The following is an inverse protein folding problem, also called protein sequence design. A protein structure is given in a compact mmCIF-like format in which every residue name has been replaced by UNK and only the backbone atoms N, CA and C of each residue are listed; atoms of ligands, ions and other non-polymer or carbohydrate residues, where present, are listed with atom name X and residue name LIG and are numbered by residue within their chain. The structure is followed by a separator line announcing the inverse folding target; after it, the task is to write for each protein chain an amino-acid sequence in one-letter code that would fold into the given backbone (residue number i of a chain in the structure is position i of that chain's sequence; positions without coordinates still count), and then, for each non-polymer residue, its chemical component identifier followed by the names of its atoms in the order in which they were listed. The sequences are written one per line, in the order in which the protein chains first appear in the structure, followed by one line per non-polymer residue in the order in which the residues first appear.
data_IF_620664917283
#
_entry.id   IF_620664917283
#
_cell.length_a   1.000
_cell.length_b   1.000
_cell.length_c   1.000
_cell.angle_alpha   90.00
_cell.angle_beta   90.00
_cell.angle_gamma   90.00
#
_symmetry.space_group_name_H-M   'P 1'
#
loop_
_entity.id
_entity.type
_entity.pdbx_description
1 polymer ?
#
# COMPACT_ATOMS: atom_id res chain seq x y z
N UNK A 1 14.70 -18.23 -9.75
CA UNK A 1 13.41 -17.30 -10.05
C UNK A 1 12.66 -17.75 -9.39
N UNK A 2 12.08 -18.20 -8.47
CA UNK A 2 11.51 -18.98 -7.57
C UNK A 2 12.50 -17.78 -6.28
N UNK A 3 13.30 -16.95 -6.31
CA UNK A 3 14.02 -16.15 -5.34
C UNK A 3 13.35 -14.55 -5.80
N UNK A 4 11.97 -14.31 -6.37
CA UNK A 4 11.38 -12.94 -6.71
C UNK A 4 10.03 -12.85 -6.46
N UNK A 5 9.88 -13.33 -4.79
CA UNK A 5 8.56 -12.85 -4.78
C UNK A 5 8.85 -12.82 -3.03
N UNK A 6 7.48 -11.91 -2.36
CA UNK A 6 7.85 -11.09 -1.43
C UNK A 6 7.63 -12.39 -0.47
N UNK A 7 8.41 -12.37 1.09
CA UNK A 7 7.60 -13.64 2.28
C UNK A 7 6.28 -13.88 2.24
N UNK A 8 5.25 -12.78 1.97
CA UNK A 8 3.75 -12.49 1.88
C UNK A 8 3.25 -13.34 0.73
N UNK A 9 3.60 -12.72 -0.51
CA UNK A 9 3.49 -13.45 -1.76
C UNK A 9 3.80 -14.98 -2.01
N UNK A 10 4.85 -15.40 -1.58
CA UNK A 10 5.01 -16.52 -1.23
C UNK A 10 3.97 -17.11 0.01
N UNK A 11 3.75 -17.00 0.68
CA UNK A 11 2.81 -17.18 1.41
C UNK A 11 1.66 -17.78 1.00
N UNK A 12 0.89 -16.33 0.61
CA UNK A 12 -0.10 -16.71 -0.31
C UNK A 12 0.05 -17.51 -1.81
N UNK A 13 0.96 -17.27 -2.34
CA UNK A 13 0.82 -18.61 -3.43
C UNK A 13 1.51 -20.09 -2.63
N UNK A 14 1.89 -20.35 -1.36
CA UNK A 14 2.08 -21.63 -0.90
C UNK A 14 0.84 -22.34 0.02
N UNK A 15 -0.69 -20.77 0.28
CA UNK A 15 -1.76 -21.19 0.09
C UNK A 15 -2.18 -21.46 -0.92
N UNK A 16 -2.07 -21.50 -2.62
CA UNK A 16 -2.55 -21.35 -3.17
C UNK A 16 -2.36 -22.31 -3.58
N UNK A 17 -0.58 -22.86 -3.94
CA UNK A 17 -0.36 -24.39 -3.88
C UNK A 17 -0.69 -25.70 -3.19
N UNK A 18 -1.07 -25.34 -2.02
CA UNK A 18 -1.70 -26.26 -0.96
C UNK A 18 -3.26 -26.29 -1.46
N UNK A 19 -3.80 -25.74 -2.15
CA UNK A 19 -5.11 -25.73 -2.60
C UNK A 19 -4.98 -27.00 -4.26
N UNK A 20 -3.83 -26.67 -4.84
CA UNK A 20 -3.29 -27.81 -6.11
C UNK A 20 -3.18 -29.23 -5.29
N UNK A 21 -1.93 -28.94 -4.40
CA UNK A 21 -1.10 -30.33 -3.81
C UNK A 21 -2.40 -31.04 -3.04
N UNK A 22 -2.73 -31.81 -3.09
CA UNK A 22 -4.10 -32.41 -1.91
C UNK A 22 -3.15 -33.55 -1.32
N UNK A 23 -2.42 -33.92 -1.87
CA UNK A 23 -2.06 -35.23 -0.51
C UNK A 23 -0.49 -34.82 0.51
N UNK A 24 -0.61 -33.21 0.04
CA UNK A 24 0.65 -32.68 0.93
C UNK A 24 2.30 -33.20 0.58
N UNK A 25 2.87 -34.28 -0.88
CA UNK A 25 3.83 -34.77 -1.00
C UNK A 25 4.44 -33.20 -1.45
N UNK A 26 4.32 -32.00 -1.92
CA UNK A 26 5.25 -31.18 -2.16
C UNK A 26 4.70 -31.07 -4.31
N UNK A 27 4.43 -31.89 -4.78
CA UNK A 27 4.51 -31.97 -6.18
C UNK A 27 2.88 -31.53 -6.49
N UNK A 28 2.48 -30.94 -7.70
CA UNK A 28 1.00 -30.81 -8.33
C UNK A 28 1.46 -32.03 -9.24
N UNK A 29 0.67 -32.95 -9.40
CA UNK A 29 0.17 -33.77 -10.64
C UNK A 29 -1.06 -33.39 -11.56
N UNK A 30 -1.00 -34.12 -12.48
CA UNK A 30 -1.94 -34.25 -13.54
C UNK A 30 -3.57 -34.04 -12.99
N UNK A 31 -3.32 -34.95 -12.20
CA UNK A 31 -4.72 -35.61 -11.42
C UNK A 31 -5.37 -34.24 -10.60
N UNK A 32 -4.29 -33.70 -9.53
CA UNK A 32 -4.47 -32.94 -8.95
C UNK A 32 -4.67 -31.56 -9.44
N UNK A 33 -3.78 -31.21 -10.25
CA UNK A 33 -3.93 -30.03 -11.58
C UNK A 33 -5.63 -30.44 -12.30
N UNK A 34 -5.82 -31.65 -12.64
CA UNK A 34 -7.14 -31.87 -12.85
C UNK A 34 -8.22 -31.64 -12.14
N UNK A 35 -8.30 -31.95 -10.87
CA UNK A 35 -9.13 -32.22 -9.69
C UNK A 35 -9.24 -30.61 -9.11
N UNK A 36 -8.64 -29.90 -9.28
CA UNK A 36 -9.11 -27.85 -9.20
C UNK A 36 -9.55 -27.81 -10.10
N UNK A 37 -9.01 -27.59 -11.36
CA UNK A 37 -9.58 -27.49 -12.92
C UNK A 37 -11.10 -27.69 -13.17
N UNK A 38 -11.40 -29.27 -12.82
CA UNK A 38 -12.98 -29.84 -12.21
C UNK A 38 -13.68 -29.12 -11.26
N UNK A 39 -13.41 -28.92 -10.02
CA UNK A 39 -14.01 -28.13 -8.96
C UNK A 39 -14.13 -26.74 -9.50
N UNK A 40 -13.09 -26.16 -10.48
CA UNK A 40 -13.28 -24.63 -10.57
C UNK A 40 -14.08 -24.73 -11.69
N UNK A 41 -14.67 -25.38 -12.61
CA UNK A 41 -16.19 -25.69 -13.78
C UNK A 41 -15.46 -26.12 -14.95
N UNK A 42 -14.17 -26.19 -15.52
CA UNK A 42 -13.39 -26.63 -16.34
C UNK A 42 -13.10 -28.20 -16.55
N UNK A 43 -13.21 -28.52 -18.33
CA UNK A 43 -12.64 -29.99 -18.55
C UNK A 43 -12.04 -30.22 -18.69
N UNK A 44 -10.52 -30.22 -18.76
CA UNK A 44 -9.55 -30.09 -19.60
C UNK A 44 -9.25 -31.41 -19.80
N UNK A 45 -8.95 -31.90 -20.83
CA UNK A 45 -7.87 -33.46 -21.13
C UNK A 45 -6.71 -33.68 -20.53
N UNK A 46 -6.91 -34.96 -20.48
CA UNK A 46 -5.51 -35.30 -20.05
C UNK A 46 -4.44 -34.46 -20.55
N UNK A 47 -4.15 -34.47 -22.14
CA UNK A 47 -2.98 -33.51 -22.91
C UNK A 47 -2.90 -32.64 -22.31
N UNK A 48 -4.69 -31.52 -22.15
CA UNK A 48 -4.22 -30.42 -22.01
C UNK A 48 -3.44 -30.32 -20.91
N UNK A 49 -3.54 -30.97 -19.74
CA UNK A 49 -3.44 -31.27 -18.55
C UNK A 49 -1.61 -31.17 -18.55
N UNK A 50 -1.04 -32.35 -19.04
CA UNK A 50 -0.11 -32.57 -19.21
C UNK A 50 0.74 -31.44 -20.24
N UNK A 51 0.10 -30.99 -21.45
CA UNK A 51 0.90 -29.58 -22.01
C UNK A 51 1.08 -28.55 -20.85
N UNK A 52 0.21 -28.09 -20.07
CA UNK A 52 0.05 -26.76 -18.94
C UNK A 52 0.84 -27.59 -17.86
N UNK A 53 1.35 -29.09 -17.53
CA UNK A 53 2.75 -29.12 -16.63
C UNK A 53 3.63 -28.89 -17.67
N UNK A 54 4.01 -29.39 -18.62
CA UNK A 54 5.34 -29.24 -19.57
C UNK A 54 5.75 -28.36 -19.81
N UNK A 55 5.08 -27.07 -19.79
CA UNK A 55 4.96 -25.34 -20.48
C UNK A 55 6.15 -24.98 -18.60
N UNK A 56 5.66 -25.45 -17.80
CA UNK A 56 6.31 -24.64 -16.20
C UNK A 56 7.70 -26.32 -15.81
N UNK A 57 7.53 -27.39 -15.67
CA UNK A 57 8.09 -28.37 -15.45
C UNK A 57 9.70 -28.41 -15.77
N UNK A 58 10.43 -27.59 -15.47
CA UNK A 58 11.86 -27.36 -16.01
C UNK A 58 12.70 -27.97 -15.85
N UNK A 59 12.86 -29.27 -14.50
CA UNK A 59 13.67 -30.81 -14.44
C UNK A 59 12.78 -31.79 -15.52
N UNK A 60 11.45 -31.71 -15.97
CA UNK A 60 11.23 -32.77 -16.54
C UNK A 60 10.43 -33.90 -16.00
N UNK A 61 10.11 -34.32 -14.94
CA UNK A 61 9.72 -34.82 -13.92
C UNK A 61 7.94 -34.90 -13.91
N UNK A 62 7.31 -34.56 -15.22
CA UNK A 62 5.92 -34.78 -14.84
C UNK A 62 5.29 -33.97 -13.91
N UNK A 63 5.86 -33.19 -13.14
CA UNK A 63 4.78 -32.42 -12.01
C UNK A 63 5.25 -31.52 -11.96
N UNK A 64 4.49 -30.26 -11.21
CA UNK A 64 5.19 -28.95 -10.83
C UNK A 64 5.11 -29.17 -9.68
N UNK A 65 6.49 -28.79 -9.23
CA UNK A 65 7.12 -28.38 -7.60
C UNK A 65 6.78 -27.02 -7.55
N UNK A 66 6.84 -26.59 -6.17
CA UNK A 66 6.24 -25.34 -5.28
C UNK A 66 7.61 -24.16 -6.30
N UNK A 67 9.23 -24.25 -6.61
CA UNK A 67 9.61 -23.57 -7.26
C UNK A 67 9.21 -23.06 -8.71
N UNK A 68 8.56 -24.11 -9.64
CA UNK A 68 8.10 -24.06 -10.93
C UNK A 68 6.30 -23.69 -11.23
N UNK A 69 6.06 -23.64 -10.03
CA UNK A 69 4.42 -23.26 -9.47
C UNK A 69 4.90 -21.56 -9.56
N UNK A 70 5.60 -21.23 -8.89
CA UNK A 70 5.74 -19.86 -8.47
C UNK A 70 6.57 -19.41 -9.92
N UNK A 71 7.33 -20.09 -10.87
CA UNK A 71 7.84 -19.34 -11.83
C UNK A 71 6.38 -19.08 -12.68
N UNK A 72 5.51 -19.87 -12.74
CA UNK A 72 4.28 -20.20 -13.37
C UNK A 72 3.29 -18.61 -13.46
N UNK A 73 3.49 -18.71 -12.10
CA UNK A 73 2.49 -17.40 -11.57
C UNK A 73 3.49 -16.06 -12.00
N UNK A 74 4.41 -16.01 -11.75
CA UNK A 74 5.47 -15.11 -11.68
C UNK A 74 5.46 -14.80 -13.35
N UNK A 75 5.38 -15.49 -14.34
CA UNK A 75 4.75 -15.29 -15.55
C UNK A 75 3.84 -15.01 -15.80
N UNK A 76 2.65 -15.32 -15.28
CA UNK A 76 1.44 -14.55 -15.63
C UNK A 76 1.00 -13.60 -15.42
N UNK A 77 1.63 -12.74 -14.50
CA UNK A 77 1.70 -11.51 -13.90
C UNK A 77 2.59 -10.44 -14.76
N UNK A 78 3.37 -11.19 -15.41
CA UNK A 78 4.06 -10.32 -16.18
C UNK A 78 3.61 -9.53 -17.55
N UNK A 79 2.95 -10.82 -18.10
CA UNK A 79 2.25 -10.79 -19.28
C UNK A 79 1.01 -9.89 -19.35
N UNK A 80 0.46 -9.59 -18.53
CA UNK A 80 -1.14 -9.48 -19.01
C UNK A 80 -1.61 -8.73 -18.20
N UNK A 81 -1.61 -7.21 -18.53
CA UNK A 81 -2.88 -6.53 -18.35
C UNK A 81 -3.60 -7.05 -18.89
N UNK A 82 -4.81 -7.96 -18.75
CA UNK A 82 -6.13 -7.49 -17.43
C UNK A 82 -7.75 -7.07 -18.79
N UNK A 83 -7.81 -7.94 -19.72
CA UNK A 83 -8.98 -7.87 -20.31
C UNK A 83 -9.49 -9.25 -20.00
N UNK A 84 -9.02 -10.26 -20.59
CA UNK A 84 -8.84 -11.48 -20.83
C UNK A 84 -8.74 -12.53 -19.50
N UNK A 85 -8.10 -11.91 -18.90
CA UNK A 85 -7.81 -12.98 -17.29
C UNK A 85 -9.11 -12.08 -16.66
N UNK A 86 -9.88 -11.09 -16.74
CA UNK A 86 -11.08 -10.17 -15.67
C UNK A 86 -11.98 -11.00 -16.40
N UNK A 87 -12.07 -11.06 -17.60
CA UNK A 87 -13.27 -12.33 -18.44
C UNK A 87 -13.21 -13.84 -18.07
N UNK A 88 -11.83 -13.88 -17.69
CA UNK A 88 -11.67 -15.50 -17.40
C UNK A 88 -12.21 -15.42 -16.23
N UNK A 89 -11.73 -14.83 -15.23
CA UNK A 89 -12.28 -14.71 -13.67
C UNK A 89 -13.77 -14.60 -13.11
N UNK A 90 -14.22 -13.73 -13.71
CA UNK A 90 -16.10 -13.65 -14.27
C UNK A 90 -16.35 -15.00 -14.70
N UNK A 91 -16.20 -15.13 -15.88
CA UNK A 91 -16.55 -16.20 -16.24
C UNK A 91 -16.68 -17.68 -15.09
N UNK A 92 -15.46 -17.30 -14.13
CA UNK A 92 -15.43 -18.44 -13.00
C UNK A 92 -16.69 -17.89 -12.04
N UNK A 93 -17.05 -17.08 -11.79
CA UNK A 93 -17.79 -16.61 -10.75
C UNK A 93 -19.56 -16.91 -11.80
N UNK A 94 -19.49 -16.14 -12.98
CA UNK A 94 -20.79 -16.79 -13.79
C UNK A 94 -21.11 -17.91 -13.74
N UNK A 95 -21.31 -19.12 -13.21
CA UNK A 95 -21.77 -20.11 -13.36
C UNK A 95 -22.23 -20.63 -14.80
N UNK A 96 -23.86 -19.75 -14.34
CA UNK A 96 -24.88 -20.09 -15.42
C UNK A 96 -24.99 -19.17 -16.49
N UNK A 97 -23.60 -18.87 -16.86
CA UNK A 97 -23.39 -17.83 -17.85
C UNK A 97 -24.30 -16.65 -18.59
N UNK A 98 -25.12 -16.15 -17.39
CA UNK A 98 -25.74 -15.11 -17.54
C UNK A 98 -25.65 -13.85 -17.87
N UNK A 99 -24.39 -13.46 -17.40
CA UNK A 99 -24.19 -12.49 -17.89
C UNK A 99 -23.62 -11.43 -15.98
N UNK A 100 -23.87 -12.27 -15.48
CA UNK A 100 -24.23 -11.20 -13.90
C UNK A 100 -23.33 -12.74 -12.50
N UNK A 101 -23.16 -12.05 -11.82
CA UNK A 101 -22.84 -12.95 -10.66
C UNK A 101 -23.93 -12.71 -9.31
N UNK A 102 -24.96 -13.77 -9.28
CA UNK A 102 -25.53 -13.83 -8.01
C UNK A 102 -24.34 -14.18 -6.58
N UNK A 103 -25.18 -13.82 -5.46
CA UNK A 103 -25.33 -14.21 -4.13
C UNK A 103 -24.86 -15.79 -4.41
N UNK A 104 -25.30 -16.27 -4.86
CA UNK A 104 -25.11 -18.08 -4.61
C UNK A 104 -23.74 -18.27 -4.97
N UNK A 105 -23.80 -17.82 -6.58
CA UNK A 105 -22.55 -17.79 -7.28
C UNK A 105 -21.28 -17.46 -6.88
N UNK A 106 -21.09 -16.24 -6.20
CA UNK A 106 -20.27 -15.90 -5.47
C UNK A 106 -19.86 -16.46 -4.67
N UNK A 107 -20.72 -17.08 -3.41
CA UNK A 107 -20.59 -18.00 -2.12
C UNK A 107 -20.10 -19.30 -2.78
N UNK A 108 -20.37 -19.95 -3.86
CA UNK A 108 -20.12 -20.90 -4.17
C UNK A 108 -18.72 -20.70 -4.36
N UNK A 109 -18.30 -20.47 -5.46
CA UNK A 109 -16.79 -20.07 -5.99
C UNK A 109 -15.86 -19.91 -4.34
N UNK A 110 -16.11 -18.81 -3.77
CA UNK A 110 -15.12 -18.47 -2.54
C UNK A 110 -15.27 -19.63 -1.54
N UNK A 111 -16.58 -20.65 -1.09
CA UNK A 111 -16.81 -21.89 -0.29
C UNK A 111 -15.64 -22.86 -0.83
N UNK A 112 -15.36 -22.67 -2.96
CA UNK A 112 -14.74 -23.16 -3.31
C UNK A 112 -13.17 -23.45 -3.30
N UNK A 113 -12.73 -21.74 -3.14
CA UNK A 113 -10.99 -21.17 -2.89
C UNK A 113 -11.27 -21.94 -1.19
N UNK A 114 -12.11 -22.46 -0.26
CA UNK A 114 -11.26 -22.50 0.79
C UNK A 114 -11.93 -21.38 2.29
N UNK A 115 -12.63 -20.50 1.43
CA UNK A 115 -13.18 -19.39 2.12
C UNK A 115 -14.56 -19.52 2.80
N UNK A 116 -14.91 -19.71 3.79
CA UNK A 116 -16.55 -19.92 4.51
C UNK A 116 -17.20 -18.25 4.74
N UNK A 117 -17.77 -17.73 3.99
CA UNK A 117 -18.30 -16.42 3.93
C UNK A 117 -19.97 -16.96 4.97
N UNK A 118 -20.30 -15.73 5.48
CA UNK A 118 -21.67 -16.15 6.51
C UNK A 118 -22.91 -15.19 5.05
N UNK A 119 -23.96 -15.74 5.54
CA UNK A 119 -25.41 -14.82 5.08
C UNK A 119 -24.76 -13.24 4.51
N UNK A 120 -24.66 -12.64 5.87
CA UNK A 120 -24.63 -11.28 6.14
C UNK A 120 -23.33 -10.67 5.41
N UNK A 121 -21.77 -11.61 5.05
CA UNK A 121 -20.73 -11.12 4.02
C UNK A 121 -20.92 -10.99 2.82
N UNK A 122 -21.33 -12.28 2.38
CA UNK A 122 -21.84 -11.85 0.80
C UNK A 122 -22.90 -11.07 0.40
N UNK A 123 -23.72 -10.53 1.02
CA UNK A 123 -24.91 -10.00 1.27
C UNK A 123 -23.49 -8.42 0.79
N UNK A 124 -23.23 -8.33 1.99
CA UNK A 124 -22.44 -6.80 2.04
C UNK A 124 -21.43 -6.60 0.58
N UNK A 125 -21.05 -7.98 0.58
CA UNK A 125 -19.89 -7.86 -1.09
C UNK A 125 -20.93 -7.38 -1.91
N UNK A 126 -22.15 -8.10 -2.40
CA UNK A 126 -22.75 -7.65 -3.58
C UNK A 126 -23.12 -6.05 -3.04
N UNK A 127 -23.88 -5.62 -2.35
CA UNK A 127 -24.08 -4.02 -1.99
C UNK A 127 -22.88 -3.09 -2.03
N UNK A 128 -21.71 -4.02 -1.80
CA UNK A 128 -20.25 -2.81 -2.05
C UNK A 128 -20.04 -2.61 -3.67
N UNK A 129 -20.74 -3.67 -3.93
CA UNK A 129 -20.10 -4.05 -5.84
C UNK A 129 -21.21 -3.48 -6.76
N UNK A 130 -22.35 -3.90 -6.46
CA UNK A 130 -24.09 -3.80 -7.17
C UNK A 130 -24.13 -2.07 -7.17
N UNK A 131 -24.30 -1.20 -7.97
CA UNK A 131 -23.98 0.00 -8.57
C UNK A 131 -25.40 0.86 -8.88
N UNK A 132 -25.98 -0.60 -9.49
CA UNK A 132 -27.45 -0.41 -10.75
C UNK A 132 -28.67 -0.59 -9.37
N UNK A 133 -27.99 -1.59 -8.34
CA UNK A 133 -29.08 -1.67 -7.40
C UNK A 133 -30.44 -3.30 -7.66
N UNK A 134 -29.44 -4.00 -8.82
CA UNK A 134 -30.45 -4.85 -8.93
C UNK A 134 -30.08 -6.38 -8.76
N UNK A 135 -29.33 -6.54 -7.42
CA UNK A 135 -29.05 -7.46 -6.58
C UNK A 135 -27.60 -8.37 -7.31
N UNK A 136 -27.48 -8.56 -8.12
CA UNK A 136 -26.10 -8.90 -8.96
C UNK A 136 -25.18 -7.92 -9.35
N UNK A 137 -24.05 -8.48 -9.71
CA UNK A 137 -22.76 -8.24 -10.16
C UNK A 137 -22.59 -8.10 -11.82
N UNK A 138 -23.02 -7.24 -12.43
CA UNK A 138 -22.60 -7.36 -13.96
C UNK A 138 -21.00 -7.18 -14.30
N UNK A 139 -20.87 -7.46 -15.12
CA UNK A 139 -18.92 -7.70 -15.69
C UNK A 139 -18.32 -5.96 -15.62
N UNK A 140 -19.05 -4.91 -15.49
CA UNK A 140 -18.64 -3.55 -15.14
C UNK A 140 -18.11 -3.45 -13.77
N UNK A 141 -19.32 -3.71 -13.24
CA UNK A 141 -19.03 -3.69 -11.28
C UNK A 141 -17.90 -4.76 -11.02
N UNK A 142 -17.74 -5.83 -11.34
CA UNK A 142 -16.77 -6.96 -10.98
C UNK A 142 -15.62 -6.43 -11.87
N UNK A 143 -15.16 -5.82 -12.91
CA UNK A 143 -13.94 -5.28 -13.19
C UNK A 143 -13.71 -3.93 -12.27
N UNK A 144 -14.68 -3.05 -11.84
CA UNK A 144 -14.76 -1.83 -11.06
C UNK A 144 -14.37 -2.50 -9.87
N UNK A 145 -14.62 -3.41 -9.03
CA UNK A 145 -14.30 -3.99 -7.83
C UNK A 145 -13.18 -4.42 -7.96
N UNK A 146 -13.13 -5.51 -8.92
CA UNK A 146 -11.58 -6.42 -9.43
C UNK A 146 -10.28 -5.16 -9.62
N UNK A 147 -10.69 -3.85 -10.47
CA UNK A 147 -9.75 -2.67 -10.76
C UNK A 147 -9.62 -1.48 -9.98
N UNK A 148 -10.53 -2.12 -8.25
CA UNK A 148 -10.36 -0.97 -7.31
C UNK A 148 -8.95 -0.89 -6.90
N UNK A 149 -8.36 0.30 -7.35
CA UNK A 149 -6.97 0.44 -7.24
C UNK A 149 -6.75 0.19 -5.47
N UNK A 150 -6.08 -0.30 -4.72
CA UNK A 150 -5.88 -0.41 -3.28
C UNK A 150 -5.65 0.98 -2.55
N UNK A 151 -6.09 1.40 -2.26
CA UNK A 151 -6.19 3.04 -1.66
C UNK A 151 -5.73 2.84 -0.73
N UNK A 152 -4.41 3.88 -0.64
CA UNK A 152 -3.63 4.08 0.45
C UNK A 152 -4.08 4.56 1.79
N UNK A 153 -4.51 3.87 2.69
CA UNK A 153 -4.82 4.38 4.02
C UNK A 153 -3.90 5.24 4.61
N UNK A 154 -4.54 6.29 5.49
CA UNK A 154 -3.64 7.60 5.43
C UNK A 154 -4.35 8.05 7.09
N UNK A 155 -3.62 7.91 7.96
CA UNK A 155 -4.02 8.84 9.40
C UNK A 155 -3.75 9.99 9.17
N UNK A 156 -4.45 10.60 9.59
CA UNK A 156 -5.29 12.33 9.40
C UNK A 156 -5.02 12.87 10.60
N UNK A 157 -3.98 13.42 11.19
CA UNK A 157 -3.60 14.07 12.65
C UNK A 157 -4.21 15.57 12.59
N UNK A 158 -5.30 16.01 13.47
CA UNK A 158 -5.75 17.52 13.22
C UNK A 158 -4.57 18.41 13.92
N UNK A 159 -4.80 19.89 13.95
CA UNK A 159 -3.81 21.20 14.67
C UNK A 159 -4.20 21.37 15.70
N UNK A 160 -3.59 21.90 16.53
CA UNK A 160 -3.55 22.18 17.72
C UNK A 160 -4.73 23.10 17.97
N UNK A 161 -5.61 22.61 19.08
CA UNK A 161 -7.16 23.51 19.48
C UNK A 161 -7.83 22.75 18.64
N UNK A 162 -8.07 21.78 17.31
CA UNK A 162 -9.05 21.28 16.38
C UNK A 162 -9.55 19.96 16.90
N UNK A 163 -10.17 19.50 15.60
CA UNK A 163 -10.43 18.00 15.92
C UNK A 163 -10.79 17.59 14.37
N UNK A 164 -10.58 16.05 14.26
CA UNK A 164 -10.28 15.27 12.94
C UNK A 164 -11.66 15.63 12.60
N UNK A 165 -12.27 15.80 12.65
CA UNK A 165 -13.62 16.70 11.97
C UNK A 165 -13.41 17.79 11.22
N UNK A 166 -12.80 18.73 11.93
CA UNK A 166 -12.26 19.95 11.22
C UNK A 166 -11.42 19.48 10.01
N UNK A 167 -10.49 18.89 10.09
CA UNK A 167 -9.10 18.54 9.52
C UNK A 167 -10.00 18.20 8.13
N UNK A 168 -10.99 17.26 8.36
CA UNK A 168 -11.76 16.37 7.09
C UNK A 168 -12.68 17.14 6.45
N UNK A 169 -12.94 18.29 7.17
CA UNK A 169 -13.97 19.59 6.52
C UNK A 169 -12.37 20.50 5.61
N UNK A 170 -11.28 20.69 6.16
CA UNK A 170 -10.31 21.26 5.82
C UNK A 170 -9.83 20.57 4.03
N UNK A 171 -9.66 19.09 4.64
CA UNK A 171 -9.10 18.11 3.68
C UNK A 171 -10.37 18.11 2.13
N UNK A 172 -11.25 18.06 2.80
CA UNK A 172 -12.48 17.69 1.28
C UNK A 172 -12.83 19.27 0.63
N UNK A 173 -12.19 20.14 0.77
CA UNK A 173 -11.69 21.05 0.06
C UNK A 173 -10.85 20.78 -1.11
N UNK A 174 -9.63 20.13 -1.34
CA UNK A 174 -8.95 19.62 -2.43
C UNK A 174 -9.10 19.10 -3.09
N UNK A 175 -8.64 19.06 -4.43
CA UNK A 175 -9.22 18.66 -5.47
C UNK A 175 -9.72 16.87 -5.55
N UNK A 176 -11.21 16.25 -5.93
CA UNK A 176 -11.39 14.93 -5.97
C UNK A 176 -10.31 14.06 -6.15
N UNK A 177 -9.30 14.61 -7.28
CA UNK A 177 -8.52 13.12 -7.74
C UNK A 177 -7.54 13.40 -7.01
N UNK A 178 -7.25 13.88 -5.97
CA UNK A 178 -6.17 13.77 -4.56
C UNK A 178 -6.50 12.83 -3.91
N UNK A 179 -8.28 13.19 -3.57
CA UNK A 179 -9.16 12.25 -1.72
C UNK A 179 -9.30 10.79 -2.56
N UNK A 180 -9.54 10.62 -4.03
CA UNK A 180 -10.09 9.26 -4.24
C UNK A 180 -8.89 8.53 -4.19
N UNK A 181 -7.19 8.58 -4.28
CA UNK A 181 -6.23 7.56 -4.12
C UNK A 181 -5.87 7.17 -2.54
N UNK A 182 -6.48 7.85 -1.73
CA UNK A 182 -6.64 7.94 -0.34
C UNK A 182 -7.89 7.44 0.18
N UNK A 183 -8.23 6.52 1.34
CA UNK A 183 -8.51 5.91 2.58
C UNK A 183 -8.07 6.87 3.94
N UNK A 184 -9.01 7.75 3.89
CA UNK A 184 -8.68 9.00 5.30
C UNK A 184 -8.91 9.07 5.83
N UNK A 185 -8.42 8.51 7.15
CA UNK A 185 -9.06 8.24 8.59
C UNK A 185 -8.65 9.50 9.61
N UNK A 186 -9.29 10.01 10.54
CA UNK A 186 -9.42 10.90 11.17
C UNK A 186 -9.66 11.64 12.51
N UNK A 187 -8.79 10.53 13.55
CA UNK A 187 -8.86 10.45 15.13
C UNK A 187 -8.87 12.06 15.10
N UNK A 188 -9.89 11.92 16.52
CA UNK A 188 -9.71 13.30 17.94
C UNK A 188 -8.58 12.86 18.82
N UNK A 189 -8.10 13.80 18.81
CA UNK A 189 -7.18 13.79 19.82
C UNK A 189 -6.96 13.12 21.28
N UNK A 190 -6.64 12.72 22.39
CA UNK A 190 -6.54 12.45 23.92
C UNK A 190 -7.10 13.32 24.83
N UNK A 191 -6.68 14.52 24.49
CA UNK A 191 -6.78 15.96 25.26
C UNK A 191 -7.70 16.60 25.31
N UNK A 192 -9.07 16.92 25.57
CA UNK A 192 -9.37 18.40 25.52
C UNK A 192 -8.29 20.03 25.50
N UNK A 193 -8.98 20.23 24.98
CA UNK A 193 -8.21 22.09 24.10
C UNK A 193 -8.26 22.70 25.98
N UNK A 194 -6.80 23.10 26.59
CA UNK A 194 -6.74 23.76 27.68
C UNK A 194 -6.85 24.96 27.75
N UNK A 195 -7.84 25.65 26.18
CA UNK A 195 -8.30 27.07 26.46
C UNK A 195 -8.75 27.41 24.72
N UNK A 196 -8.89 28.93 24.80
CA UNK A 196 -9.09 28.98 23.57
C UNK A 196 -8.68 28.38 22.09
N UNK A 197 -9.69 28.18 21.21
CA UNK A 197 -9.68 27.59 19.64
C UNK A 197 -9.73 28.78 18.53
N UNK A 198 -9.34 28.83 17.91
CA UNK A 198 -9.16 29.81 16.54
C UNK A 198 -10.23 29.68 15.88
N UNK A 199 -10.85 28.52 15.92
CA UNK A 199 -11.92 27.98 15.22
C UNK A 199 -13.14 28.62 15.94
N UNK A 200 -12.93 28.82 17.28
CA UNK A 200 -14.37 28.62 17.92
C UNK A 200 -15.20 29.88 17.22
N UNK A 201 -16.37 29.54 17.36
CA UNK A 201 -17.65 30.26 16.28
C UNK A 201 -17.76 29.93 14.51
N UNK A 202 -16.59 29.13 14.52
CA UNK A 202 -16.87 28.86 12.99
C UNK A 202 -16.88 27.02 12.57
N UNK A 203 -16.38 26.34 13.96
CA UNK A 203 -16.63 25.07 13.46
C UNK A 203 -17.04 24.59 15.00
N UNK A 204 -17.82 24.01 15.46
CA UNK A 204 -18.54 23.18 16.90
C UNK A 204 -17.44 22.58 17.52
N UNK A 205 -17.97 22.95 18.85
CA UNK A 205 -16.55 22.20 19.91
C UNK A 205 -17.36 20.53 19.74
N UNK A 206 -16.40 19.68 20.23
CA UNK A 206 -15.44 19.31 21.34
C UNK A 206 -13.81 19.95 20.35
N UNK A 207 -12.75 20.31 20.78
CA UNK A 207 -11.61 20.57 20.61
C UNK A 207 -10.47 19.69 21.20
N UNK A 208 -9.60 19.28 20.90
CA UNK A 208 -8.33 18.82 21.08
C UNK A 208 -6.98 19.28 20.72
N UNK A 209 -6.23 18.76 21.43
CA UNK A 209 -4.49 18.96 21.28
C UNK A 209 -4.03 16.94 21.68
N UNK A 210 -3.21 17.32 20.92
CA UNK A 210 -2.48 15.61 21.18
C UNK A 210 -1.58 16.07 21.90
N UNK A 211 -0.78 17.20 22.28
CA UNK A 211 -0.23 17.37 23.65
C UNK A 211 -0.12 19.10 24.02
N UNK A 212 0.42 19.01 25.22
CA UNK A 212 0.61 20.41 25.66
C UNK A 212 2.05 20.80 25.14
N UNK A 213 2.82 21.64 25.13
CA UNK A 213 4.09 22.49 25.58
C UNK A 213 3.82 23.34 25.98
N UNK A 214 5.23 24.48 26.57
CA UNK A 214 5.76 25.54 26.97
C UNK A 214 5.60 26.88 25.88
N UNK A 215 6.09 27.91 26.32
CA UNK A 215 6.22 28.71 25.24
C UNK A 215 7.61 28.68 24.12
N UNK A 216 8.30 27.98 24.66
CA UNK A 216 9.85 28.15 23.90
C UNK A 216 9.80 26.65 23.31
N UNK A 217 8.63 26.15 23.20
CA UNK A 217 8.46 24.53 22.52
C UNK A 217 9.74 23.25 23.26
N UNK A 218 9.93 23.65 24.38
CA UNK A 218 11.31 22.85 24.34
C UNK A 218 10.86 21.39 25.57
N UNK A 219 9.86 22.28 25.86
CA UNK A 219 9.02 21.19 26.67
C UNK A 219 7.77 20.58 26.96
N UNK A 220 7.42 19.73 26.69
CA UNK A 220 6.20 18.65 26.29
C UNK A 220 5.40 18.00 27.29
N UNK A 221 3.93 18.29 27.44
CA UNK A 221 3.41 17.54 28.71
C UNK A 221 2.34 16.43 27.62
N UNK A 222 2.35 15.55 28.26
CA UNK A 222 1.13 14.19 27.69
C UNK A 222 1.77 13.40 25.96
N UNK A 223 3.24 14.06 25.81
CA UNK A 223 3.08 13.43 24.86
C UNK A 223 3.38 11.94 24.66
N UNK A 224 4.77 11.45 25.48
CA UNK A 224 4.16 9.86 25.48
C UNK A 224 2.90 8.87 25.62
N UNK A 225 1.89 9.63 26.20
CA UNK A 225 0.63 9.10 26.47
C UNK A 225 0.39 9.04 24.53
N UNK A 226 0.22 10.42 23.92
CA UNK A 226 -0.08 10.60 22.91
C UNK A 226 0.44 9.69 21.73
N UNK A 227 2.09 9.15 21.95
CA UNK A 227 2.91 8.30 21.68
C UNK A 227 2.05 6.99 21.40
N UNK A 228 2.06 6.18 22.60
CA UNK A 228 1.27 5.06 22.86
C UNK A 228 0.19 5.31 22.29
N UNK A 229 -0.86 6.02 22.71
CA UNK A 229 -2.28 5.79 22.09
C UNK A 229 -2.16 5.88 20.65
N UNK A 230 -1.19 6.61 19.89
CA UNK A 230 -1.52 6.71 18.39
C UNK A 230 -0.89 5.25 17.92
N UNK A 231 0.34 4.97 18.65
CA UNK A 231 0.83 3.80 18.35
C UNK A 231 -0.57 2.24 18.71
N UNK A 232 -0.75 2.22 19.47
CA UNK A 232 -2.13 1.20 19.79
C UNK A 232 -3.02 1.53 18.51
N UNK A 233 -3.71 2.72 18.61
CA UNK A 233 -4.56 2.56 17.34
C UNK A 233 -4.13 2.05 16.05
N UNK A 234 -2.76 2.74 15.63
CA UNK A 234 -2.01 2.01 14.05
C UNK A 234 -2.25 0.59 14.03
N UNK A 235 -1.64 -0.03 15.14
CA UNK A 235 -1.89 -1.37 14.97
C UNK A 235 -3.35 -2.11 15.14
N UNK A 236 -4.28 -1.24 15.82
CA UNK A 236 -5.75 -1.42 16.08
C UNK A 236 -6.74 -1.78 14.63
N UNK A 237 -6.60 -0.12 14.06
CA UNK A 237 -7.03 0.21 12.71
C UNK A 237 -6.11 0.75 11.52
N UNK A 238 -4.96 -0.11 11.50
CA UNK A 238 -4.02 -0.06 10.38
C UNK A 238 -4.45 -1.33 9.12
N UNK A 239 -3.31 -1.65 8.27
CA UNK A 239 -2.18 -1.12 8.61
C UNK A 239 -2.37 0.06 7.94
N UNK A 240 -1.68 1.52 8.17
CA UNK A 240 -1.55 2.86 7.46
C UNK A 240 -0.10 2.64 6.45
N UNK A 241 -0.51 3.06 5.24
CA UNK A 241 0.02 3.36 4.49
C UNK A 241 1.21 4.72 4.26
N UNK A 242 0.11 6.01 4.97
CA UNK A 242 0.80 6.97 5.31
C UNK A 242 0.57 7.66 6.67
N UNK A 243 0.70 9.34 6.72
CA UNK A 243 0.03 9.99 7.82
C UNK A 243 -0.05 11.50 6.77
N UNK A 244 -0.87 12.09 7.10
CA UNK A 244 -1.11 13.18 6.72
C UNK A 244 -1.08 14.04 8.12
N UNK A 245 -0.58 15.36 8.22
CA UNK A 245 -0.56 16.33 9.20
C UNK A 245 -0.72 17.14 8.99
N UNK A 246 -1.39 18.46 10.13
CA UNK A 246 -1.58 19.63 10.29
C UNK A 246 -0.97 20.22 11.51
N UNK A 247 -0.58 21.24 11.58
CA UNK A 247 0.42 21.78 12.41
C UNK A 247 0.72 20.65 13.53
N UNK A 248 0.92 20.97 14.75
CA UNK A 248 0.58 19.80 15.78
C UNK A 248 0.63 18.76 15.33
N UNK A 249 -0.64 18.17 14.28
CA UNK A 249 -0.44 16.92 13.86
C UNK A 249 0.92 16.57 13.19
N UNK A 250 0.93 17.61 12.04
CA UNK A 250 2.60 17.24 11.04
C UNK A 250 3.79 17.25 12.16
N UNK A 251 3.74 17.79 12.82
CA UNK A 251 4.89 17.71 13.97
C UNK A 251 4.86 16.37 14.22
N UNK A 252 3.95 15.59 15.09
CA UNK A 252 3.93 14.03 15.48
C UNK A 252 3.64 13.22 14.37
N UNK A 253 3.21 13.27 13.11
CA UNK A 253 3.40 12.46 12.26
C UNK A 253 4.75 12.13 11.98
N UNK A 254 5.47 13.43 11.63
CA UNK A 254 6.83 13.27 11.72
C UNK A 254 7.87 12.47 12.26
N UNK A 255 7.72 12.63 13.93
CA UNK A 255 8.14 12.14 14.76
C UNK A 255 7.86 10.10 14.96
N UNK A 256 6.66 10.38 14.69
CA UNK A 256 5.87 8.71 14.68
C UNK A 256 7.25 7.95 13.46
N UNK A 257 7.61 8.77 12.65
CA UNK A 257 8.02 8.26 10.90
C UNK A 257 9.63 8.30 11.40
N UNK A 258 10.22 9.03 12.50
CA UNK A 258 11.53 9.19 12.25
C UNK A 258 11.76 8.53 13.32
N UNK A 259 11.00 7.94 14.91
CA UNK A 259 10.60 7.21 15.89
C UNK A 259 11.12 5.66 15.34
N UNK A 260 10.22 5.22 14.33
CA UNK A 260 9.53 4.07 13.28
C UNK A 260 10.98 3.24 12.82
N UNK A 261 12.16 4.56 12.34
CA UNK A 261 12.99 4.26 11.64
C UNK A 261 14.17 4.05 12.28
N UNK A 262 14.04 4.12 13.62
CA UNK A 262 14.70 3.79 14.48
C UNK A 262 14.73 2.90 15.58
N UNK A 263 13.51 2.24 15.18
CA UNK A 263 13.09 0.81 15.86
C UNK A 263 12.52 1.11 17.05
N UNK A 264 11.86 2.80 17.85
CA UNK A 264 11.82 3.03 19.20
C UNK A 264 10.00 2.50 18.88
N UNK A 265 9.33 2.94 17.88
CA UNK A 265 7.77 2.66 17.73
C UNK A 265 7.31 2.17 16.96
N UNK A 266 5.87 1.75 16.77
CA UNK A 266 5.71 1.11 15.73
C UNK A 266 6.40 -0.14 14.95
N UNK A 267 6.66 -1.12 15.88
CA UNK A 267 7.48 -2.01 15.80
C UNK A 267 6.27 -3.55 15.22
N UNK A 268 5.62 -3.37 15.17
CA UNK A 268 4.32 -4.14 15.30
C UNK A 268 3.35 -3.71 13.61
N UNK A 269 4.06 -2.40 13.15
CA UNK A 269 3.26 -2.00 12.16
C UNK A 269 3.81 -1.95 10.81
N UNK A 270 3.76 -2.00 9.60
CA UNK A 270 4.49 -1.59 8.63
C UNK A 270 4.89 -0.08 8.82
N UNK A 271 6.19 -0.05 7.86
CA UNK A 271 7.00 0.52 7.43
C UNK A 271 6.49 2.01 7.06
N UNK A 272 5.88 2.97 7.36
CA UNK A 272 5.09 4.08 7.01
C UNK A 272 5.64 4.39 5.31
N UNK A 273 5.13 4.79 4.67
CA UNK A 273 5.35 4.63 3.62
C UNK A 273 5.97 6.30 2.87
N UNK A 274 5.08 7.09 3.20
CA UNK A 274 4.71 8.58 3.08
C UNK A 274 4.11 9.33 4.39
N UNK A 275 4.56 11.12 3.96
CA UNK A 275 4.11 11.63 4.96
C UNK A 275 3.94 12.84 4.00
N UNK A 276 2.14 13.52 4.41
CA UNK A 276 1.97 14.46 3.87
C UNK A 276 1.88 15.86 4.99
N UNK A 277 2.83 16.49 4.97
CA UNK A 277 2.53 17.82 6.13
C UNK A 277 2.04 18.92 5.79
N UNK A 278 1.47 19.30 6.75
CA UNK A 278 0.66 20.81 6.15
C UNK A 278 1.34 21.87 7.53
N UNK A 279 2.75 22.90 7.22
CA UNK A 279 2.78 23.65 8.58
C UNK A 279 3.70 22.95 9.33
N UNK A 280 3.98 21.39 9.61
CA UNK A 280 4.81 21.38 10.68
C UNK A 280 5.93 21.34 11.19
N UNK A 281 6.54 21.22 12.48
CA UNK A 281 7.74 21.68 12.57
C UNK A 281 8.64 20.07 13.28
N UNK A 282 10.39 20.45 13.47
CA UNK A 282 10.75 19.65 14.50
C UNK A 282 10.08 19.66 15.85
N UNK A 283 10.25 18.81 16.79
CA UNK A 283 10.51 19.01 17.92
C UNK A 283 11.74 20.04 18.42
N UNK A 284 11.80 20.21 19.37
CA UNK A 284 12.83 21.42 19.36
C UNK A 284 13.61 20.67 21.24
N UNK A 285 13.33 19.26 21.96
CA UNK A 285 14.02 19.01 23.01
C UNK A 285 14.94 18.29 22.07
N UNK A 286 16.41 18.04 22.30
CA UNK A 286 17.43 17.35 21.80
C UNK A 286 17.19 15.73 22.07
N UNK A 287 16.79 15.36 23.16
CA UNK A 287 16.60 14.32 23.56
C UNK A 287 15.95 13.17 22.25
N UNK A 288 14.72 13.85 21.71
CA UNK A 288 13.84 13.72 20.90
C UNK A 288 14.58 14.18 19.50
N UNK A 289 15.27 15.20 19.18
CA UNK A 289 15.99 15.48 17.85
C UNK A 289 17.12 14.45 17.56
N UNK A 290 17.74 14.23 18.30
CA UNK A 290 18.92 12.86 18.23
C UNK A 290 18.46 11.70 18.14
N UNK A 291 17.16 11.36 18.28
CA UNK A 291 17.10 10.18 17.83
C UNK A 291 16.40 10.51 16.19
N UNK A 292 14.63 11.07 16.15
CA UNK A 292 13.54 11.38 15.54
C UNK A 292 14.34 11.78 14.06
N UNK A 293 15.45 12.29 13.96
CA UNK A 293 15.73 12.94 12.80
C UNK A 293 17.35 13.10 12.75
N UNK A 294 18.07 12.05 13.28
CA UNK A 294 19.16 11.31 13.66
C UNK A 294 20.09 11.26 11.63
N UNK A 295 19.02 10.69 11.30
CA UNK A 295 19.67 10.33 9.86
C UNK A 295 18.48 10.82 9.65
N UNK A 296 18.69 11.22 7.61
CA UNK A 296 17.61 11.69 7.12
C UNK A 296 16.40 10.48 6.81
N UNK A 297 15.06 10.89 6.85
CA UNK A 297 13.68 9.75 6.65
C UNK A 297 13.36 9.67 5.54
N UNK A 298 13.53 8.80 5.27
CA UNK A 298 13.64 7.70 3.75
C UNK A 298 12.40 7.69 3.24
N UNK A 299 11.09 7.92 3.83
CA UNK A 299 9.46 8.30 3.41
C UNK A 299 9.67 9.10 2.84
N UNK A 300 8.48 8.79 1.61
CA UNK A 300 8.45 9.99 0.63
C UNK A 300 7.75 10.99 1.22
N UNK A 301 8.14 12.37 1.50
CA UNK A 301 7.48 13.31 2.02
C UNK A 301 6.91 14.51 0.97
N UNK A 302 5.82 15.27 1.23
CA UNK A 302 5.22 16.20 0.58
C UNK A 302 5.23 17.67 1.82
N UNK A 303 5.58 18.62 1.56
CA UNK A 303 5.58 19.83 2.79
C UNK A 303 5.01 21.04 2.19
N UNK A 304 3.52 21.27 2.83
CA UNK A 304 2.47 22.35 2.26
C UNK A 304 3.54 23.58 3.23
N UNK A 305 3.66 24.72 2.46
CA UNK A 305 4.27 25.52 3.28
C UNK A 305 3.53 27.21 3.01
N UNK A 306 3.38 27.50 4.21
CA UNK A 306 2.54 29.12 4.00
C UNK A 306 3.60 30.19 3.68
N UNK A 307 3.71 30.99 2.84
CA UNK A 307 4.96 31.61 2.71
C UNK A 307 4.67 33.08 3.42
N UNK A 308 3.05 33.35 4.55
CA UNK A 308 2.75 34.26 5.82
C UNK A 308 2.58 33.19 7.00
N UNK A 309 2.80 31.81 6.88
CA UNK A 309 3.05 31.03 8.29
C UNK A 309 3.83 31.68 9.05
N UNK A 310 3.76 31.81 10.55
CA UNK A 310 4.88 31.85 11.57
C UNK A 310 5.60 30.74 11.40
N UNK A 311 5.36 29.28 11.17
CA UNK A 311 5.83 28.18 11.29
C UNK A 311 6.63 27.95 9.57
N UNK A 312 6.99 29.36 8.53
CA UNK A 312 6.93 28.81 7.57
C UNK A 312 8.87 28.27 7.82
N UNK A 313 9.92 28.68 8.70
CA UNK A 313 11.35 28.49 8.39
C UNK A 313 11.06 27.31 9.70
N UNK A 314 10.37 27.18 10.92
CA UNK A 314 10.12 25.62 11.27
C UNK A 314 9.94 24.56 10.29
N UNK A 315 8.86 24.80 9.31
CA UNK A 315 8.37 24.13 8.59
C UNK A 315 9.47 23.64 6.97
N UNK A 316 10.64 24.43 6.87
CA UNK A 316 11.65 24.22 5.77
C UNK A 316 12.73 23.46 7.15
N UNK A 317 12.98 23.82 8.14
CA UNK A 317 13.54 22.66 8.61
C UNK A 317 13.08 21.49 8.90
N UNK A 318 11.95 21.56 8.99
CA UNK A 318 11.50 19.80 9.26
C UNK A 318 11.74 19.06 7.66
N UNK A 319 11.34 20.09 6.74
CA UNK A 319 11.56 19.17 5.27
C UNK A 319 12.78 19.12 5.21
N UNK A 320 13.76 19.67 5.67
CA UNK A 320 15.12 19.09 5.36
C UNK A 320 15.71 17.79 6.13
N UNK A 321 14.74 17.38 7.20
CA UNK A 321 15.22 15.95 7.90
C UNK A 321 14.47 14.79 6.91
N UNK A 322 13.73 15.09 5.48
CA UNK A 322 13.50 14.14 4.58
C UNK A 322 14.22 13.69 3.62
N UNK A 323 14.61 12.97 3.23
CA UNK A 323 14.71 12.01 1.66
C UNK A 323 14.64 13.05 0.48
N UNK A 324 14.89 13.83 -0.24
CA UNK A 324 14.03 14.81 -1.25
C UNK A 324 12.31 15.02 -1.41
N UNK A 325 12.35 15.91 -0.12
CA UNK A 325 11.04 16.27 0.31
C UNK A 325 10.46 17.13 -1.01
N UNK A 326 9.10 17.04 -1.70
CA UNK A 326 8.23 17.73 -2.39
C UNK A 326 8.08 19.13 -1.27
N UNK A 327 8.52 20.00 -1.56
CA UNK A 327 7.90 21.23 -1.21
C UNK A 327 6.65 22.29 -2.24
N UNK A 328 5.93 22.33 -1.58
CA UNK A 328 4.77 23.03 -2.62
C UNK A 328 3.83 24.00 -1.53
N UNK A 329 4.60 25.57 -1.94
CA UNK A 329 4.53 26.62 -1.23
C UNK A 329 3.10 27.40 -1.69
N UNK A 330 1.98 28.02 -0.84
CA UNK A 330 1.28 28.80 -0.89
C UNK A 330 1.19 30.51 0.10
N UNK A 331 0.51 30.83 -0.72
CA UNK A 331 0.56 32.42 -0.49
C UNK A 331 -0.22 32.58 0.90
N UNK A 332 -0.88 31.93 1.84
CA UNK A 332 -1.81 31.95 3.00
C UNK A 332 -0.68 31.78 4.49
N UNK A 333 -1.35 32.51 5.39
CA UNK A 333 -0.83 31.85 6.74
C UNK A 333 -0.87 30.30 6.94
N UNK A 334 -1.14 30.77 8.52
CA UNK A 334 -1.02 29.02 9.37
C UNK A 334 -2.60 28.22 9.11
N UNK A 335 -2.56 27.57 7.99
CA UNK A 335 -3.66 27.52 7.16
C UNK A 335 -3.60 26.09 6.32
N UNK A 336 -4.17 24.80 6.47
CA UNK A 336 -4.72 23.77 5.23
C UNK A 336 -4.88 24.66 4.16
N UNK A 337 -3.62 24.45 3.00
CA UNK A 337 -4.41 25.78 1.87
C UNK A 337 -5.36 24.99 0.77
N UNK A 338 -6.26 25.63 -0.26
CA UNK A 338 -6.28 25.19 -1.46
C UNK A 338 -5.47 25.29 -2.21
N UNK A 339 -5.92 24.56 -2.88
CA UNK A 339 -4.64 23.45 -3.94
C UNK A 339 -4.94 24.63 -5.43
N UNK A 340 -4.21 24.88 -5.85
CA UNK A 340 -4.28 25.53 -7.36
C UNK A 340 -3.97 24.43 -8.27
N UNK A 341 -4.18 24.79 -9.59
CA UNK A 341 -3.71 23.83 -10.52
C UNK A 341 -2.29 23.07 -10.83
N UNK A 342 -1.77 24.59 -10.40
CA UNK A 342 -0.23 23.61 -10.34
C UNK A 342 -0.16 22.72 -9.15
N UNK A 343 -0.33 22.89 -8.16
CA UNK A 343 -0.38 22.16 -6.61
C UNK A 343 -1.21 21.06 -6.74
N UNK A 344 -2.18 20.88 -7.53
CA UNK A 344 -2.69 19.57 -7.81
C UNK A 344 -1.82 18.72 -8.74
N UNK A 345 -1.46 19.03 -9.67
CA UNK A 345 -0.75 18.68 -10.71
C UNK A 345 0.21 18.11 -9.99
N UNK A 346 1.19 18.71 -9.14
CA UNK A 346 2.42 18.49 -8.33
C UNK A 346 2.29 17.19 -8.00
N UNK A 347 0.97 17.24 -6.66
CA UNK A 347 0.40 16.22 -6.07
C UNK A 347 0.28 15.06 -6.19
N UNK A 348 -0.67 15.09 -7.27
CA UNK A 348 -0.80 13.79 -8.09
C UNK A 348 0.15 12.76 -8.93
N UNK A 349 1.26 13.96 -9.42
CA UNK A 349 2.44 13.56 -9.75
C UNK A 349 3.35 12.75 -8.47
N UNK A 350 3.13 13.74 -7.60
CA UNK A 350 4.21 13.06 -6.23
C UNK A 350 3.01 11.53 -6.00
N UNK A 351 1.59 11.33 -5.82
CA UNK A 351 1.07 10.06 -5.07
C UNK A 351 1.20 9.13 -6.01
N UNK A 352 1.11 9.47 -7.76
CA UNK A 352 0.97 8.56 -8.59
C UNK A 352 2.88 7.84 -8.49
N UNK A 353 3.95 8.35 -7.90
CA UNK A 353 5.30 7.86 -8.06
C UNK A 353 5.03 7.40 -6.40
N UNK A 354 4.31 7.30 -5.50
CA UNK A 354 4.07 6.13 -4.20
C UNK A 354 3.77 5.11 -4.51
N UNK A 355 2.32 5.33 -5.57
CA UNK A 355 1.96 4.18 -6.00
C UNK A 355 2.64 3.42 -6.56
N UNK A 356 3.87 3.58 -8.01
CA UNK A 356 4.48 3.19 -8.70
C UNK A 356 5.47 2.80 -8.02
N UNK A 357 6.23 3.17 -6.86
CA UNK A 357 7.12 2.57 -5.85
C UNK A 357 6.39 1.61 -4.80
N UNK A 358 5.38 1.59 -4.89
CA UNK A 358 4.82 0.04 -4.18
C UNK A 358 4.42 -1.07 -5.06
N UNK A 359 3.96 -0.98 -5.95
CA UNK A 359 4.24 -1.56 -7.66
C UNK A 359 5.20 -2.09 -8.18
N UNK A 360 6.35 -1.24 -7.72
CA UNK A 360 7.68 -1.51 -7.64
C UNK A 360 8.47 -2.23 -6.79
N UNK A 361 7.88 -1.83 -5.61
CA UNK A 361 8.84 -2.76 -4.10
C UNK A 361 8.20 -4.45 -4.16
N UNK A 362 6.90 -3.66 -4.78
CA UNK A 362 6.45 -5.43 -4.99
C UNK A 362 6.66 -6.09 -6.06
N UNK A 363 7.49 -5.66 -6.99
CA UNK A 363 8.78 -5.95 -8.11
C UNK A 363 9.70 -6.39 -7.62
N UNK A 364 10.25 -7.72 -7.88
CA UNK A 364 11.70 -7.48 -7.54
C UNK A 364 12.96 -6.91 -8.16
N UNK A 365 13.70 -6.31 -7.11
CA UNK A 365 15.48 -5.69 -8.00
C UNK A 365 15.81 -6.65 -8.41
N UNK A 366 16.40 -7.08 -9.48
CA UNK A 366 17.12 -7.86 -9.74
C UNK A 366 19.00 -7.38 -9.18
N UNK A 367 19.15 -8.20 -8.47
CA UNK A 367 20.72 -8.05 -7.24
C UNK A 367 21.59 -8.09 -8.15
N UNK A 368 22.41 -7.60 -8.64
CA UNK A 368 24.01 -7.72 -9.32
C UNK A 368 24.59 -7.47 -7.72
N UNK A 369 25.06 -8.82 -7.78
CA UNK A 369 26.27 -8.93 -6.79
C UNK A 369 27.60 -9.12 -7.58
N UNK A 370 28.02 -8.06 -7.55
CA UNK A 370 29.61 -8.19 -7.56
C UNK A 370 30.34 -8.90 -6.37
N UNK A 371 30.36 -9.88 -7.04
CA UNK A 371 31.81 -11.12 -5.88
C UNK A 371 32.55 -10.30 -6.29
N UNK A 372 33.39 -10.06 -5.07
CA UNK A 372 34.85 -9.08 -5.25
C UNK A 372 35.57 -10.66 -5.22
N UNK A 373 35.68 -11.42 -6.09
CA UNK A 373 36.96 -12.80 -6.06
C UNK A 373 37.88 -12.31 -7.17
N UNK A 374 39.28 -12.34 -6.56
CA UNK A 374 40.16 -12.10 -7.30
C UNK A 374 40.97 -13.14 -7.37
N UNK A 375 41.16 -13.50 -9.10
CA UNK A 375 42.10 -14.59 -9.56
C UNK A 375 42.72 -14.26 -11.00
N UNK A 376 43.86 -14.28 -10.90
CA UNK A 376 44.86 -14.02 -11.83
C UNK A 376 44.49 -14.16 -12.83
N UNK A 377 45.39 -13.47 -13.79
CA UNK A 377 45.62 -13.53 -15.26
C UNK A 377 45.83 -15.06 -15.56
N UNK A 378 45.40 -15.24 -17.18
CA UNK A 378 46.07 -16.07 -18.34
C UNK A 378 45.27 -15.69 -19.61
N UNK A 379 45.45 -14.95 -20.54
CA UNK A 379 44.68 -15.33 -21.52
C UNK A 379 44.33 -16.31 -22.45
N UNK A 380 42.78 -16.39 -23.00
CA UNK A 380 42.94 -17.29 -24.56
C UNK A 380 41.87 -15.81 -25.62
N UNK A 381 42.54 -15.19 -26.18
CA UNK A 381 41.25 -14.33 -27.24
C UNK A 381 41.09 -15.43 -27.95
N UNK A 382 39.73 -14.94 -28.75
CA UNK A 382 39.23 -16.07 -29.74
C UNK A 382 38.21 -17.16 -29.42
N UNK A 383 37.06 -17.09 -29.40
CA UNK A 383 36.02 -17.90 -29.36
C UNK A 383 34.77 -17.04 -30.07
N UNK A 384 34.73 -16.04 -30.56
CA UNK A 384 33.63 -15.42 -31.26
C UNK A 384 33.98 -15.15 -32.86
N UNK A 385 34.79 -15.54 -33.12
CA UNK A 385 35.07 -15.95 -34.59
C UNK A 385 34.76 -17.76 -34.80
N UNK A 386 33.97 -18.64 -34.14
CA UNK A 386 34.44 -19.62 -34.91
C UNK A 386 32.62 -20.24 -35.16
N UNK A 387 31.83 -19.87 -34.99
CA UNK A 387 29.82 -19.71 -35.62
C UNK A 387 29.92 -19.32 -37.10
N UNK A 388 30.69 -18.89 -37.76
CA UNK A 388 30.10 -18.01 -39.08
C UNK A 388 30.59 -18.67 -40.57
N UNK A 389 31.48 -19.95 -40.35
CA UNK A 389 32.13 -20.42 -41.63
C UNK A 389 31.24 -21.93 -41.58
N UNK A 390 30.25 -22.25 -41.39
CA UNK A 390 29.91 -23.73 -41.77
C UNK A 390 28.41 -23.12 -42.15
N UNK A 391 28.02 -22.28 -42.89
CA UNK A 391 26.84 -21.99 -43.93
C UNK A 391 26.98 -21.78 -45.17
N UNK A 392 28.52 -21.84 -45.59
CA UNK A 392 28.73 -21.76 -47.25
C UNK A 392 29.84 -23.30 -47.39
#
# INVERSE_FOLDING_TARGET
MADQLTDDQIAEFKEAFSLFDKDGDGCITTKELGTVMRSLGQNPTEAELQDMINEVDADGNGTIDFPEFLNLMARKMKDTDSEEELKEAFRVFDKDQNGFISAAELRHVMTNLGEKLTDEEVDEMIREADVDGDGQINYEEFVKVMMQEKKLKVLCLHGFRTSGGFLKKQISKWHPSILQQFDTVFPDGQFPAGGKSDIEGIFPPPYFEWFQFDKDFTEYTNLEECIAYLCDYMVKNGPFDGLLGFSQGATLSALLIGYQAQGKVLNDHPPIKFMVSVSGSKFRDPSICDVAYKDPIKAKSVHFIGEKDWLKVPSEELASAFADPLIIRHPQGHTVPRLDEASVKQLSEWSASILEDLKNADTPKASNSESSGGKDSVGVESAENLMEQVAA
#
